data_IF_211598644837
#
_entry.id   IF_211598644837
#
_cell.length_a   1.000
_cell.length_b   1.000
_cell.length_c   1.000
_cell.angle_alpha   90.00
_cell.angle_beta   90.00
_cell.angle_gamma   90.00
#
_symmetry.space_group_name_H-M   'P 1'
#
loop_
_entity.id
_entity.type
_entity.pdbx_description
1 polymer ?
#
# COMPACT_ATOMS: atom_id res chain seq x y z
N UNK A 1 -14.92 4.02 -11.16
CA UNK A 1 -15.69 5.22 -10.91
C UNK A 1 -14.73 6.34 -10.32
N UNK A 2 -15.03 7.21 -10.70
CA UNK A 2 -14.26 8.71 -10.31
C UNK A 2 -15.58 9.92 -10.19
N UNK A 3 -14.77 10.55 -8.75
CA UNK A 3 -15.62 11.36 -8.47
C UNK A 3 -14.99 13.18 -8.32
N UNK A 4 -15.02 14.02 -9.14
CA UNK A 4 -14.87 15.30 -9.33
C UNK A 4 -15.61 15.91 -7.57
N UNK A 5 -14.89 16.33 -6.80
CA UNK A 5 -15.33 17.15 -5.90
C UNK A 5 -14.88 18.78 -5.90
N UNK A 6 -15.47 19.74 -5.12
CA UNK A 6 -15.64 21.24 -5.19
C UNK A 6 -14.27 21.56 -5.10
N UNK A 7 -13.50 20.81 -3.96
CA UNK A 7 -12.13 21.34 -3.77
C UNK A 7 -11.42 20.05 -3.43
N UNK A 8 -10.15 20.46 -2.85
CA UNK A 8 -8.91 19.57 -2.29
C UNK A 8 -9.49 19.22 -1.11
N UNK A 9 -9.97 20.28 -0.07
CA UNK A 9 -10.86 19.32 1.56
C UNK A 9 -11.90 18.76 1.37
N UNK A 10 -12.73 18.86 0.24
CA UNK A 10 -14.08 17.55 0.06
C UNK A 10 -13.38 16.32 -0.38
N UNK A 11 -12.73 16.72 -1.60
CA UNK A 11 -11.84 15.47 -1.83
C UNK A 11 -11.25 14.44 -0.80
N UNK A 12 -10.44 15.24 0.14
CA UNK A 12 -9.66 14.35 1.08
C UNK A 12 -10.56 13.49 2.31
N UNK A 13 -11.87 14.87 2.41
CA UNK A 13 -12.87 13.99 3.40
C UNK A 13 -13.33 13.27 2.30
N UNK A 14 -13.60 13.23 1.27
CA UNK A 14 -14.20 11.82 0.75
C UNK A 14 -13.68 10.79 0.53
N UNK A 15 -12.21 11.07 0.29
CA UNK A 15 -11.55 10.02 0.08
C UNK A 15 -11.27 9.27 1.52
N UNK A 16 -10.87 9.31 2.70
CA UNK A 16 -10.72 9.39 3.91
C UNK A 16 -12.45 8.53 4.26
N UNK A 17 -14.12 8.98 3.98
CA UNK A 17 -15.22 7.92 3.59
C UNK A 17 -14.99 7.05 2.96
N UNK A 18 -14.28 6.80 1.69
CA UNK A 18 -14.72 5.66 0.75
C UNK A 18 -13.37 4.39 1.17
N UNK A 19 -12.63 4.50 1.98
CA UNK A 19 -11.74 4.05 2.77
C UNK A 19 -12.38 2.85 3.41
N UNK A 20 -12.93 3.20 4.35
CA UNK A 20 -14.00 2.55 4.87
C UNK A 20 -15.05 1.73 4.60
N UNK A 21 -15.67 1.93 2.80
CA UNK A 21 -16.50 1.42 2.51
C UNK A 21 -15.61 0.46 1.26
N UNK A 22 -14.89 0.50 0.93
CA UNK A 22 -14.02 -0.38 0.18
C UNK A 22 -14.02 -1.52 0.16
N UNK A 23 -13.74 -2.42 1.04
CA UNK A 23 -13.84 -3.87 1.61
C UNK A 23 -15.20 -4.00 1.82
N UNK A 24 -16.25 -3.71 1.67
CA UNK A 24 -18.03 -3.70 1.72
C UNK A 24 -18.16 -3.97 0.60
N UNK A 25 -17.97 -2.79 -0.17
CA UNK A 25 -18.12 -3.03 -1.95
C UNK A 25 -17.49 -4.11 -2.53
N UNK A 26 -16.36 -4.22 -2.34
CA UNK A 26 -15.35 -5.69 -2.57
C UNK A 26 -16.10 -6.51 -2.22
N UNK A 27 -16.71 -7.05 -1.02
CA UNK A 27 -17.50 -8.40 -0.67
C UNK A 27 -18.70 -8.47 -1.28
N UNK A 28 -19.47 -7.11 -1.44
CA UNK A 28 -20.67 -6.89 -2.42
C UNK A 28 -20.94 -6.91 -3.75
N UNK A 29 -20.04 -7.18 -4.03
CA UNK A 29 -19.29 -6.99 -5.49
C UNK A 29 -18.50 -8.63 -6.14
N UNK A 30 -18.42 -9.60 -5.13
CA UNK A 30 -18.21 -10.34 -5.56
C UNK A 30 -18.73 -11.33 -6.45
N UNK A 31 -17.44 -11.56 -7.25
CA UNK A 31 -17.54 -11.97 -9.07
C UNK A 31 -16.70 -13.14 -9.48
N UNK A 32 -15.83 -12.93 -8.65
CA UNK A 32 -14.67 -14.11 -8.96
C UNK A 32 -14.60 -15.14 -8.47
N UNK A 33 -15.49 -16.29 -8.26
CA UNK A 33 -14.85 -17.51 -7.73
C UNK A 33 -13.89 -18.61 -8.23
N UNK A 34 -13.65 -18.30 -9.20
CA UNK A 34 -13.05 -19.76 -10.42
C UNK A 34 -11.62 -18.79 -10.77
N UNK A 35 -10.27 -19.72 -10.51
CA UNK A 35 -9.28 -19.39 -11.08
C UNK A 35 -8.31 -20.16 -11.43
N UNK A 36 -7.79 -20.29 -12.53
CA UNK A 36 -7.44 -21.11 -13.19
C UNK A 36 -8.22 -22.61 -13.80
N UNK A 37 -9.38 -22.09 -14.05
CA UNK A 37 -10.37 -23.71 -13.85
C UNK A 37 -10.58 -24.24 -12.73
N UNK A 38 -9.95 -23.75 -11.76
CA UNK A 38 -10.38 -24.01 -9.96
C UNK A 38 -11.36 -23.60 -9.59
N UNK A 39 -12.34 -23.83 -8.52
CA UNK A 39 -12.87 -23.26 -7.61
C UNK A 39 -11.79 -22.58 -6.57
N UNK A 40 -12.00 -21.32 -6.14
CA UNK A 40 -10.95 -21.03 -4.65
C UNK A 40 -11.98 -20.76 -3.89
N UNK A 41 -11.33 -20.77 -2.75
CA UNK A 41 -11.91 -20.75 -1.44
C UNK A 41 -12.17 -19.25 -1.13
N UNK A 42 -12.33 -18.59 -2.20
CA UNK A 42 -12.45 -16.45 -2.36
C UNK A 42 -13.34 -16.12 -3.59
N UNK A 43 -13.96 -15.36 -3.08
CA UNK A 43 -15.38 -14.88 -4.13
C UNK A 43 -14.71 -13.53 -4.67
N UNK A 44 -13.37 -12.98 -3.97
CA UNK A 44 -13.06 -11.49 -4.86
C UNK A 44 -11.49 -11.82 -5.54
N UNK A 45 -11.33 -11.16 -6.26
CA UNK A 45 -10.25 -10.39 -7.04
C UNK A 45 -8.75 -10.10 -6.51
N UNK A 46 -9.33 -9.54 -5.75
CA UNK A 46 -8.17 -8.40 -4.70
C UNK A 46 -6.69 -9.04 -4.42
N UNK A 47 -6.99 -10.34 -3.51
CA UNK A 47 -5.45 -10.99 -3.53
C UNK A 47 -4.59 -11.16 -4.80
N UNK A 48 -5.55 -11.95 -5.92
CA UNK A 48 -4.49 -12.18 -6.91
C UNK A 48 -3.76 -11.02 -7.42
N UNK A 49 -4.71 -10.04 -7.99
CA UNK A 49 -4.08 -8.60 -8.29
C UNK A 49 -3.17 -8.47 -8.01
N UNK A 50 -3.42 -8.19 -6.26
CA UNK A 50 -2.17 -7.51 -5.30
C UNK A 50 -1.04 -8.43 -5.80
N UNK A 51 -1.09 -9.32 -5.73
CA UNK A 51 0.40 -10.57 -5.84
C UNK A 51 0.38 -10.69 -7.23
N UNK A 52 -0.46 -10.31 -8.45
CA UNK A 52 0.24 -10.32 -9.86
C UNK A 52 1.16 -9.26 -10.16
N UNK A 53 1.39 -8.06 -9.42
CA UNK A 53 2.61 -7.14 -9.19
C UNK A 53 2.92 -6.77 -8.61
N UNK A 54 3.63 -7.59 -7.65
CA UNK A 54 4.35 -7.46 -6.36
C UNK A 54 5.07 -7.78 -6.67
N UNK A 55 5.92 -6.52 -6.65
CA UNK A 55 7.41 -6.46 -7.29
C UNK A 55 8.44 -6.37 -6.09
N UNK A 56 8.16 -7.17 -4.53
CA UNK A 56 8.81 -6.42 -3.45
C UNK A 56 10.09 -7.74 -3.86
N UNK A 57 10.81 -7.46 -2.96
CA UNK A 57 12.32 -8.40 -3.09
C UNK A 57 12.09 -9.19 -1.85
N UNK A 58 12.76 -10.27 -1.48
CA UNK A 58 12.75 -11.15 -0.42
C UNK A 58 12.61 -10.39 1.02
N UNK A 59 13.98 -9.14 1.07
CA UNK A 59 14.73 -8.36 1.92
C UNK A 59 13.39 -7.37 2.16
N UNK A 60 12.63 -6.96 1.09
CA UNK A 60 11.19 -6.08 1.64
C UNK A 60 10.42 -7.03 2.12
N UNK A 61 10.11 -8.36 1.67
CA UNK A 61 9.13 -9.43 2.25
C UNK A 61 9.67 -9.58 3.63
N UNK A 62 10.81 -9.38 4.60
CA UNK A 62 11.63 -9.62 6.04
C UNK A 62 11.87 -11.49 5.19
N UNK A 63 11.48 -11.82 4.54
CA UNK A 63 12.16 -13.25 4.21
C UNK A 63 14.08 -13.21 4.21
N UNK A 64 14.47 -13.07 5.17
CA UNK A 64 16.05 -12.97 5.50
C UNK A 64 16.68 -14.23 5.63
N UNK A 65 15.77 -14.94 5.48
CA UNK A 65 15.96 -17.30 6.27
C UNK A 65 15.84 -18.10 5.23
N UNK A 66 15.24 -17.86 4.28
CA UNK A 66 15.83 -18.75 3.27
C UNK A 66 17.01 -19.57 3.38
N UNK A 67 17.24 -20.74 2.74
CA UNK A 67 18.14 -21.60 3.25
C UNK A 67 19.80 -20.26 2.87
N UNK A 68 20.34 -20.16 3.55
CA UNK A 68 21.40 -18.96 3.02
C UNK A 68 22.56 -19.99 2.89
N UNK A 69 22.34 -20.07 1.39
CA UNK A 69 23.92 -20.18 0.28
C UNK A 69 24.57 -19.68 1.11
N UNK A 70 25.68 -20.49 1.94
CA UNK A 70 26.76 -20.07 3.18
C UNK A 70 28.01 -18.79 2.40
N UNK A 71 27.86 -18.63 1.29
CA UNK A 71 28.91 -18.12 -0.15
C UNK A 71 27.93 -16.39 -0.52
N UNK A 72 27.04 -16.06 -0.45
CA UNK A 72 26.63 -14.01 -0.77
C UNK A 72 27.30 -13.48 0.60
N UNK A 73 27.98 -12.98 0.21
CA UNK A 73 27.98 -11.18 0.21
C UNK A 73 26.67 -10.64 0.59
N UNK A 74 26.77 -9.78 1.33
CA UNK A 74 25.52 -8.94 1.92
C UNK A 74 25.45 -7.84 0.83
N UNK A 75 26.51 -7.43 0.21
CA UNK A 75 26.69 -6.15 -0.24
C UNK A 75 25.85 -6.37 -1.51
N UNK A 76 25.57 -7.43 -2.21
CA UNK A 76 25.49 -8.01 -3.49
C UNK A 76 23.42 -7.64 -3.51
N UNK A 77 22.89 -8.09 -2.90
CA UNK A 77 20.88 -7.67 -2.74
C UNK A 77 20.88 -6.62 -3.40
N UNK A 78 21.67 -5.18 -3.12
CA UNK A 78 21.10 -3.79 -3.34
C UNK A 78 21.04 -3.41 -5.15
N UNK A 79 19.70 -3.66 -5.46
CA UNK A 79 19.41 -3.07 -6.72
C UNK A 79 19.47 -1.45 -6.62
N UNK A 80 20.04 -0.70 -7.48
CA UNK A 80 20.39 0.53 -7.17
C UNK A 80 19.18 1.50 -8.06
N UNK A 81 18.49 0.30 -8.79
CA UNK A 81 17.40 0.97 -9.26
C UNK A 81 15.98 0.86 -8.93
N UNK A 82 15.88 0.38 -7.55
CA UNK A 82 14.97 0.27 -6.72
C UNK A 82 15.25 0.85 -5.13
N UNK A 83 14.03 1.61 -4.61
CA UNK A 83 14.06 2.92 -3.76
C UNK A 83 14.40 2.14 -2.62
N UNK A 84 15.68 2.89 -1.81
CA UNK A 84 16.20 2.21 -0.86
C UNK A 84 17.09 1.39 -1.11
N UNK A 85 17.39 1.03 -2.53
CA UNK A 85 18.47 -0.38 -2.55
C UNK A 85 16.95 -1.78 -2.49
N UNK A 86 15.98 -1.24 -2.40
CA UNK A 86 15.19 -2.89 -2.24
C UNK A 86 15.61 -3.48 -1.21
N UNK A 87 15.90 -3.04 0.48
CA UNK A 87 16.15 -3.46 1.63
C UNK A 87 15.39 -3.36 2.41
N UNK A 88 14.49 -2.36 2.45
CA UNK A 88 13.38 -1.55 3.52
C UNK A 88 12.07 -2.17 3.52
N UNK A 89 11.80 -3.08 4.84
CA UNK A 89 11.24 -3.82 4.70
C UNK A 89 9.65 -3.60 4.23
N UNK A 90 8.91 -3.79 3.40
CA UNK A 90 7.50 -2.84 2.89
C UNK A 90 6.40 -4.28 3.26
N UNK A 91 5.30 -3.44 3.65
CA UNK A 91 4.59 -4.45 4.89
C UNK A 91 3.17 -5.21 3.76
N UNK A 92 3.11 -4.23 2.61
CA UNK A 92 1.78 -3.81 1.39
C UNK A 92 2.81 -4.33 0.38
N UNK A 93 2.36 -4.46 -0.85
CA UNK A 93 2.56 -4.68 -2.18
C UNK A 93 1.79 -3.50 -2.76
N UNK A 94 2.69 -2.36 -4.06
CA UNK A 94 2.34 -1.70 -4.38
C UNK A 94 0.75 -1.42 -4.70
N UNK A 95 -0.01 -2.53 -5.16
CA UNK A 95 -1.48 -2.84 -5.54
C UNK A 95 -1.57 -3.64 -3.90
N UNK A 96 -2.30 -2.53 -3.23
CA UNK A 96 -3.09 -3.15 -2.13
C UNK A 96 -4.04 -1.63 -1.87
N UNK A 97 -4.48 -2.27 0.02
CA UNK A 97 -5.26 -1.44 0.43
C UNK A 97 -4.90 -0.20 0.70
N UNK A 98 -5.39 0.51 1.04
CA UNK A 98 -5.19 2.26 1.33
C UNK A 98 -4.55 2.41 2.18
N UNK A 99 -2.98 2.89 2.44
CA UNK A 99 -2.25 2.80 3.92
C UNK A 99 -2.41 3.77 5.04
N UNK A 100 -2.90 5.12 4.77
CA UNK A 100 -3.23 6.02 5.65
C UNK A 100 -4.56 7.06 5.37
N UNK A 101 -5.08 7.85 5.93
CA UNK A 101 -6.20 8.46 5.75
C UNK A 101 -4.99 9.87 5.41
N UNK A 102 -6.15 10.89 4.91
CA UNK A 102 -5.32 12.26 4.11
C UNK A 102 -6.13 13.26 4.76
N UNK A 103 -7.05 13.46 5.54
CA UNK A 103 -8.11 13.92 5.50
C UNK A 103 -7.46 15.47 6.27
N UNK A 104 -6.93 16.97 5.75
CA UNK A 104 -6.06 17.78 6.51
C UNK A 104 -6.49 19.14 5.94
N UNK A 105 -7.46 19.62 6.46
CA UNK A 105 -8.38 21.13 6.34
C UNK A 105 -8.44 22.17 6.85
N UNK A 106 -7.64 23.16 6.69
CA UNK A 106 -8.13 24.57 7.13
C UNK A 106 -9.33 24.96 8.23
N UNK A 107 -8.52 25.21 9.39
CA UNK A 107 -9.70 25.29 10.40
C UNK A 107 -11.19 24.54 11.00
N UNK A 108 -10.32 23.27 10.36
CA UNK A 108 -11.06 22.14 10.98
C UNK A 108 -10.40 21.27 11.81
N UNK A 109 -10.98 19.83 12.81
CA UNK A 109 -9.69 19.02 13.36
C UNK A 109 -9.42 18.25 12.58
N UNK A 110 -8.04 17.78 12.16
CA UNK A 110 -7.56 17.40 11.81
C UNK A 110 -7.59 15.68 12.15
N UNK A 111 -7.43 14.65 11.50
CA UNK A 111 -7.80 13.75 11.72
C UNK A 111 -7.04 12.91 12.80
N UNK A 112 -7.61 12.52 13.70
CA UNK A 112 -6.24 12.07 15.00
C UNK A 112 -5.40 11.08 14.40
N UNK A 113 -4.44 11.09 14.75
CA UNK A 113 -2.97 10.26 14.48
C UNK A 113 -3.53 8.96 14.56
N UNK A 114 -4.22 8.63 15.80
CA UNK A 114 -4.62 7.48 16.05
C UNK A 114 -5.43 6.35 14.73
N UNK A 115 -5.97 6.79 13.90
CA UNK A 115 -6.58 6.38 12.73
C UNK A 115 -5.44 5.78 11.71
N UNK A 116 -4.25 6.18 11.54
CA UNK A 116 -3.24 5.89 10.99
C UNK A 116 -2.08 5.02 11.53
N UNK A 117 -2.44 4.01 12.57
CA UNK A 117 -2.16 3.15 13.54
C UNK A 117 -1.75 1.75 12.30
N UNK A 118 -1.59 2.18 11.38
CA UNK A 118 -0.22 0.70 10.88
C UNK A 118 0.95 1.52 10.18
N UNK A 119 1.99 0.56 9.95
CA UNK A 119 2.98 0.92 9.21
C UNK A 119 2.77 1.27 7.70
N UNK A 120 2.99 2.52 7.63
CA UNK A 120 3.01 3.13 6.37
C UNK A 120 4.82 3.69 5.77
N UNK A 121 5.77 2.62 5.55
CA UNK A 121 6.97 3.26 5.25
C UNK A 121 6.87 4.20 3.99
N UNK A 122 7.52 5.81 4.40
CA UNK A 122 7.69 6.84 3.70
C UNK A 122 9.26 7.05 3.33
N UNK A 123 8.93 7.13 1.94
CA UNK A 123 11.02 8.02 1.53
C UNK A 123 10.86 9.55 2.02
N UNK A 124 12.46 9.26 2.65
CA UNK A 124 12.38 11.02 3.81
C UNK A 124 12.41 11.60 2.89
N UNK A 125 13.30 11.81 1.93
CA UNK A 125 13.94 12.88 1.18
C UNK A 125 12.46 13.44 0.64
N UNK A 126 12.12 12.98 -0.09
CA UNK A 126 10.46 13.40 -0.90
C UNK A 126 9.53 13.82 0.07
N UNK A 127 9.19 13.06 1.46
CA UNK A 127 9.07 13.80 2.57
C UNK A 127 9.30 15.11 3.08
N UNK A 128 10.61 15.78 3.13
CA UNK A 128 11.60 16.65 3.39
C UNK A 128 11.06 17.63 2.46
N UNK A 129 11.37 17.36 1.07
CA UNK A 129 11.08 18.14 -0.26
C UNK A 129 9.65 19.04 -0.08
N UNK A 130 8.62 17.91 -0.18
CA UNK A 130 7.32 18.69 0.27
C UNK A 130 7.15 19.42 1.40
N UNK A 131 7.70 19.00 2.81
CA UNK A 131 7.44 20.16 3.49
C UNK A 131 8.27 21.61 2.99
N UNK A 132 9.08 21.57 2.78
CA UNK A 132 9.71 22.98 2.72
C UNK A 132 9.43 23.63 1.64
N UNK A 133 8.15 22.84 0.74
CA UNK A 133 7.46 23.21 -0.62
C UNK A 133 6.72 24.11 -0.08
N UNK A 134 5.97 23.51 1.18
CA UNK A 134 4.47 24.19 1.56
C UNK A 134 3.47 23.47 1.18
#
# INVERSE_FOLDING_TARGET
>A
MTFQQRNLCESRYMYDQLAVLTPIMLALSAATPIFKGRLADTDVRWQTISSAVDDRTRAELGDLGGPQSLDQDQDQDQDPRMAGGGTVRQPKSRYDSISCFIYQCQNEPSIPSKYNDIPCPIDQDSKARLLEAG
#
